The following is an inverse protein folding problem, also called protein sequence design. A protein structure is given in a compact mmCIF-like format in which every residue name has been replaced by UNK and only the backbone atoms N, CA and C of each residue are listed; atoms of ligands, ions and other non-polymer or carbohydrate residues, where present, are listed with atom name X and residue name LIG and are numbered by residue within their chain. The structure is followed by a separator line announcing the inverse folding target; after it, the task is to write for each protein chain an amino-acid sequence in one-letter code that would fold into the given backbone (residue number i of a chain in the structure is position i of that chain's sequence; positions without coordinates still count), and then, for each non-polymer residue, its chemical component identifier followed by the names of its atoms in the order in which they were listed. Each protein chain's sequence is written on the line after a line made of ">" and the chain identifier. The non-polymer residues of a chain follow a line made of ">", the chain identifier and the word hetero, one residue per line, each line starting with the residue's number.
data_IF_439326585260
#
_entry.id   IF_439326585260
#
_cell.length_a   1.000
_cell.length_b   1.000
_cell.length_c   1.000
_cell.angle_alpha   90.00
_cell.angle_beta   90.00
_cell.angle_gamma   90.00
#
_symmetry.space_group_name_H-M   'P 1'
#
loop_
_entity.id
_entity.type
_entity.pdbx_description
1 polymer ?
#
# COMPACT_ATOMS: atom_id res chain seq x y z
N UNK A 1 8.27 -36.72 10.38
CA UNK A 1 7.33 -36.60 9.46
C UNK A 1 8.35 -35.67 9.04
N UNK A 2 8.65 -35.21 7.64
CA UNK A 2 9.60 -34.17 7.07
C UNK A 2 8.41 -33.00 7.17
N UNK A 3 8.80 -32.06 7.96
CA UNK A 3 7.59 -31.11 7.60
C UNK A 3 8.07 -30.63 6.05
N UNK A 4 6.88 -30.43 5.33
CA UNK A 4 6.74 -29.72 4.09
C UNK A 4 6.97 -28.52 4.29
N UNK A 5 7.86 -27.45 3.50
CA UNK A 5 7.43 -25.74 3.24
C UNK A 5 6.56 -25.89 2.25
N UNK A 6 5.43 -25.21 2.15
CA UNK A 6 4.76 -25.10 1.16
C UNK A 6 4.70 -24.20 -0.23
N UNK A 7 5.62 -23.36 -0.12
CA UNK A 7 6.91 -22.87 -0.76
C UNK A 7 6.13 -21.55 -0.76
N UNK A 8 5.12 -20.85 -0.02
CA UNK A 8 4.93 -19.22 0.65
C UNK A 8 5.75 -18.96 0.97
N UNK A 9 6.61 -17.30 0.60
CA UNK A 9 7.05 -16.67 1.74
C UNK A 9 6.49 -15.90 2.57
N UNK A 10 6.88 -15.89 3.62
CA UNK A 10 6.43 -15.16 5.28
C UNK A 10 7.32 -14.26 5.75
N UNK A 11 6.58 -13.28 6.11
CA UNK A 11 7.39 -11.77 6.84
C UNK A 11 6.96 -12.08 8.54
N UNK A 12 7.60 -12.20 9.71
CA UNK A 12 6.98 -11.91 10.65
C UNK A 12 6.85 -10.04 11.08
N UNK A 13 5.93 -10.08 12.19
CA UNK A 13 5.36 -8.77 12.39
C UNK A 13 6.79 -7.96 12.88
N UNK A 14 8.17 -8.50 13.25
CA UNK A 14 9.43 -7.69 13.53
C UNK A 14 10.27 -7.42 12.40
N UNK A 15 9.73 -8.21 11.23
CA UNK A 15 10.54 -8.04 10.18
C UNK A 15 9.47 -7.19 8.90
N UNK A 16 8.90 -7.20 9.18
CA UNK A 16 7.59 -5.91 8.67
C UNK A 16 7.98 -4.70 9.36
N UNK A 17 8.50 -4.81 11.09
CA UNK A 17 8.05 -3.44 11.83
C UNK A 17 10.07 -2.86 10.94
N UNK A 18 10.32 -3.87 10.90
CA UNK A 18 12.09 -3.12 10.60
C UNK A 18 12.34 -3.06 9.71
N UNK A 19 11.37 -3.40 8.51
CA UNK A 19 11.73 -2.96 6.90
C UNK A 19 10.67 -1.51 6.52
N UNK A 20 9.54 -1.79 7.55
CA UNK A 20 8.98 -0.05 7.37
C UNK A 20 10.02 1.09 7.73
N UNK A 21 10.61 0.65 9.01
CA UNK A 21 11.90 2.12 9.41
C UNK A 21 12.64 2.29 8.43
N UNK A 22 13.39 1.27 8.00
CA UNK A 22 13.82 1.34 6.88
C UNK A 22 13.31 2.44 5.56
N UNK A 23 12.33 1.94 5.48
CA UNK A 23 11.65 2.76 4.11
C UNK A 23 10.91 3.88 4.76
N UNK A 24 10.67 4.03 5.76
CA UNK A 24 10.65 5.44 6.22
C UNK A 24 11.25 6.70 6.07
N UNK A 25 12.95 6.09 6.35
CA UNK A 25 14.22 7.38 6.48
C UNK A 25 13.95 7.75 5.06
N UNK A 26 14.08 6.54 3.81
CA UNK A 26 13.67 7.18 2.02
C UNK A 26 12.82 7.78 1.99
N UNK A 27 11.67 8.04 2.61
CA UNK A 27 10.36 8.48 2.15
C UNK A 27 10.41 9.89 2.87
N UNK A 28 10.97 10.02 4.24
CA UNK A 28 10.89 11.57 4.88
C UNK A 28 12.06 11.95 4.34
N UNK A 29 13.04 11.96 3.39
CA UNK A 29 14.24 12.31 2.83
C UNK A 29 13.41 12.93 1.78
N UNK A 30 12.80 12.00 0.85
CA UNK A 30 12.80 12.04 -0.70
C UNK A 30 11.42 12.75 -0.99
N UNK A 31 10.50 12.78 -0.13
CA UNK A 31 8.69 13.06 -0.07
C UNK A 31 8.07 13.36 0.99
N UNK A 32 8.76 13.75 2.13
CA UNK A 32 7.94 13.93 3.19
C UNK A 32 7.19 14.06 3.45
N UNK A 33 5.70 13.38 3.80
CA UNK A 33 4.27 13.40 3.15
C UNK A 33 3.93 13.76 4.03
N UNK A 34 3.11 14.32 4.73
CA UNK A 34 2.14 15.34 5.50
C UNK A 34 1.28 14.91 6.24
N UNK A 35 0.26 13.57 5.21
CA UNK A 35 -0.63 13.23 4.82
C UNK A 35 -0.76 11.46 4.57
N UNK A 36 -0.81 10.33 5.33
CA UNK A 36 -1.24 9.01 4.66
C UNK A 36 -2.84 7.94 4.61
N UNK A 37 -2.88 7.93 3.39
CA UNK A 37 -3.70 7.07 3.04
C UNK A 37 -3.42 5.74 2.87
N UNK A 38 -4.40 5.10 3.41
CA UNK A 38 -4.13 3.56 3.63
C UNK A 38 -5.32 3.20 2.71
N UNK A 39 -4.50 2.19 1.78
CA UNK A 39 -6.05 1.00 1.22
C UNK A 39 -6.32 0.07 2.22
N UNK A 40 -7.76 0.11 2.20
CA UNK A 40 -8.19 -0.66 3.05
C UNK A 40 -9.04 -2.03 2.00
N UNK A 41 -7.69 -2.93 1.37
CA UNK A 41 -8.66 -3.98 0.91
C UNK A 41 -8.16 -4.79 1.94
N UNK A 42 -7.69 -4.91 3.23
CA UNK A 42 -7.06 -5.56 4.51
C UNK A 42 -6.11 -4.92 4.86
N UNK A 43 -4.88 -5.23 4.16
CA UNK A 43 -3.31 -5.29 4.12
C UNK A 43 -3.01 -3.94 4.52
N UNK A 44 -2.88 -2.44 3.80
CA UNK A 44 -2.56 -1.71 3.85
C UNK A 44 -2.40 -1.03 5.95
N UNK A 45 -3.87 -1.41 6.81
CA UNK A 45 -3.87 -0.79 7.70
C UNK A 45 -2.54 -1.03 8.72
N UNK A 46 -1.98 -1.66 8.46
CA UNK A 46 -0.65 -2.63 9.74
C UNK A 46 0.10 -1.59 9.15
N UNK A 47 0.94 -1.95 7.53
CA UNK A 47 1.89 -0.63 7.38
C UNK A 47 1.78 0.42 7.49
N UNK A 48 0.49 1.05 6.97
CA UNK A 48 0.14 2.57 7.49
C UNK A 48 0.87 2.60 8.64
N UNK A 49 0.15 1.98 10.06
CA UNK A 49 0.32 2.72 11.32
C UNK A 49 1.36 2.50 11.46
N UNK A 50 2.48 1.24 11.19
CA UNK A 50 3.57 1.56 11.58
C UNK A 50 4.38 2.10 10.74
N UNK A 51 4.25 2.32 9.99
CA UNK A 51 5.25 3.40 8.95
C UNK A 51 4.71 4.92 9.93
N UNK A 52 3.37 5.19 10.57
CA UNK A 52 3.29 6.38 11.43
C UNK A 52 4.16 6.48 12.61
N UNK A 53 4.57 5.99 13.03
CA UNK A 53 5.78 5.47 14.15
C UNK A 53 6.86 6.13 13.98
N UNK A 54 7.38 5.97 12.67
CA UNK A 54 8.42 6.74 11.77
C UNK A 54 8.24 7.96 11.21
N UNK A 55 7.21 8.39 10.09
CA UNK A 55 6.96 9.23 9.90
C UNK A 55 6.16 10.41 10.76
N UNK A 56 6.62 11.77 10.95
CA UNK A 56 6.04 12.73 11.41
C UNK A 56 5.95 13.67 10.56
N UNK A 57 4.86 14.77 11.10
CA UNK A 57 4.83 16.10 9.73
C UNK A 57 5.70 16.72 10.10
N UNK A 58 5.94 16.93 8.75
CA UNK A 58 7.74 18.04 8.60
C UNK A 58 7.57 19.06 10.34
N UNK A 59 6.22 20.16 9.83
CA UNK A 59 6.83 21.46 10.63
C UNK A 59 6.54 20.91 12.23
N UNK A 60 5.25 20.53 12.08
CA UNK A 60 4.57 20.61 13.33
C UNK A 60 5.10 19.07 14.38
N UNK A 61 5.79 18.43 13.61
CA UNK A 61 6.16 17.16 14.44
C UNK A 61 5.01 15.59 15.09
N UNK A 62 4.10 16.43 14.94
CA UNK A 62 2.76 15.51 15.20
C UNK A 62 2.69 14.43 14.14
N UNK A 63 2.07 13.41 14.99
CA UNK A 63 1.71 11.93 14.13
C UNK A 63 0.78 12.61 12.64
N UNK A 64 1.36 12.05 11.52
CA UNK A 64 0.65 12.57 10.25
C UNK A 64 -0.66 11.89 10.22
N UNK A 65 -2.11 12.33 9.74
CA UNK A 65 -3.31 11.84 9.68
C UNK A 65 -3.01 10.61 9.01
N UNK A 66 -3.68 9.55 9.20
CA UNK A 66 -4.65 8.34 8.49
C UNK A 66 -5.76 8.12 7.92
N UNK A 67 -6.06 8.23 6.98
CA UNK A 67 -7.34 7.76 6.31
C UNK A 67 -7.40 6.54 5.81
N UNK A 68 -8.17 5.60 5.54
CA UNK A 68 -8.57 4.59 4.89
C UNK A 68 -9.82 4.38 3.85
N UNK A 69 -8.99 3.80 2.83
CA UNK A 69 -9.83 3.80 1.65
C UNK A 69 -9.86 2.67 1.26
N UNK A 70 -11.50 1.77 0.67
CA UNK A 70 -11.04 0.41 0.37
C UNK A 70 -11.95 0.13 -0.94
N UNK A 71 -10.69 -0.42 -0.90
CA UNK A 71 -10.75 -1.39 -2.24
C UNK A 71 -10.88 -2.80 -2.53
N UNK A 72 -11.85 -3.14 -3.35
CA UNK A 72 -12.19 -4.74 -3.55
C UNK A 72 -11.58 -4.89 -4.90
N UNK A 73 -10.49 -6.27 -5.53
CA UNK A 73 -10.78 -6.69 -6.54
C UNK A 73 -11.70 -7.48 -7.08
N UNK A 74 -12.47 -7.56 -7.83
CA UNK A 74 -13.86 -8.18 -8.24
C UNK A 74 -13.00 -9.53 -8.90
N UNK A 75 -12.54 -10.46 -7.97
CA UNK A 75 -12.54 -11.71 -7.81
C UNK A 75 -13.50 -13.18 -7.88
N UNK A 76 -14.26 -12.65 -7.05
CA UNK A 76 -15.73 -13.99 -7.15
C UNK A 76 -17.00 -13.45 -6.57
N UNK A 77 -17.98 -12.92 -7.83
CA UNK A 77 -18.84 -13.33 -7.59
C UNK A 77 -19.85 -14.31 -8.24
N UNK A 78 -20.28 -15.24 -7.75
CA UNK A 78 -20.69 -16.77 -8.41
C UNK A 78 -21.82 -16.34 -9.76
N UNK A 79 -21.69 -15.47 -10.27
CA UNK A 79 -22.05 -14.93 -11.48
C UNK A 79 -21.79 -14.21 -12.58
N UNK A 80 -20.57 -13.96 -12.47
CA UNK A 80 -19.51 -13.42 -13.40
C UNK A 80 -18.92 -14.42 -14.11
N UNK A 81 -18.72 -14.24 -15.55
CA UNK A 81 -18.62 -14.72 -16.72
C UNK A 81 -16.76 -14.62 -16.25
N UNK A 82 -16.16 -15.71 -16.57
CA UNK A 82 -14.38 -15.77 -16.63
C UNK A 82 -13.81 -14.55 -16.93
N UNK A 83 -14.56 -14.14 -17.89
CA UNK A 83 -14.02 -12.58 -18.64
C UNK A 83 -14.03 -11.72 -17.49
N UNK A 84 -15.18 -11.62 -16.97
CA UNK A 84 -15.40 -10.56 -16.27
C UNK A 84 -14.77 -10.45 -14.54
N UNK A 85 -14.08 -11.46 -14.43
CA UNK A 85 -13.42 -11.46 -13.23
C UNK A 85 -12.57 -10.87 -13.17
N UNK A 86 -11.60 -10.19 -13.96
CA UNK A 86 -10.08 -10.11 -13.46
C UNK A 86 -9.49 -8.56 -13.78
N UNK A 87 -10.69 -7.87 -14.11
CA UNK A 87 -10.53 -6.35 -14.39
C UNK A 87 -11.45 -4.94 -13.67
N UNK A 88 -12.20 -5.45 -12.83
CA UNK A 88 -12.97 -4.33 -12.14
C UNK A 88 -12.67 -4.26 -10.81
N UNK A 89 -11.78 -2.67 -9.99
CA UNK A 89 -11.59 -2.56 -8.88
C UNK A 89 -13.03 -1.66 -8.28
N UNK A 90 -13.62 -2.28 -7.02
CA UNK A 90 -14.96 -1.74 -6.55
C UNK A 90 -14.35 -1.04 -5.19
N UNK A 91 -14.78 0.11 -4.85
CA UNK A 91 -15.11 0.78 -4.26
C UNK A 91 -15.86 0.49 -2.78
N UNK A 92 -15.49 -0.12 -1.89
CA UNK A 92 -15.84 -0.05 -0.40
C UNK A 92 -16.34 0.23 0.27
N UNK A 93 -14.70 1.34 0.68
CA UNK A 93 -14.70 2.41 1.58
C UNK A 93 -14.04 3.42 0.71
N UNK A 94 -14.71 4.65 0.71
CA UNK A 94 -14.36 6.00 0.07
C UNK A 94 -13.96 7.02 0.82
N UNK A 95 -13.40 8.13 0.74
CA UNK A 95 -13.35 9.56 0.84
C UNK A 95 -14.75 10.51 0.67
N UNK A 96 -15.58 10.76 1.26
CA UNK A 96 -16.62 11.36 1.36
C UNK A 96 -16.34 13.25 1.13
N UNK A 97 -16.80 13.71 2.35
CA UNK A 97 -16.50 15.27 2.42
C UNK A 97 -14.80 15.33 2.47
N UNK A 98 -14.30 14.30 3.35
CA UNK A 98 -12.95 14.75 3.70
C UNK A 98 -11.80 14.83 2.47
N UNK A 99 -12.39 14.60 1.37
CA UNK A 99 -11.35 14.62 0.38
C UNK A 99 -10.97 15.97 -0.18
N UNK A 100 -11.71 17.22 0.59
CA UNK A 100 -10.95 18.43 0.36
C UNK A 100 -10.13 18.49 1.57
N UNK A 101 -9.90 18.03 2.86
CA UNK A 101 -8.51 18.12 3.35
C UNK A 101 -6.92 17.42 2.49
N UNK A 102 -7.32 16.87 1.42
CA UNK A 102 -6.40 16.53 0.92
C UNK A 102 -5.53 17.97 -0.11
N UNK A 103 -5.98 18.85 -0.07
CA UNK A 103 -5.78 20.13 -0.93
C UNK A 103 -4.47 20.70 -0.24
N UNK A 104 -3.64 20.82 -1.17
CA UNK A 104 -2.37 21.58 -0.27
C UNK A 104 -1.42 20.27 0.16
N UNK A 105 -1.80 18.88 0.07
CA UNK A 105 -1.02 18.45 1.11
C UNK A 105 0.13 17.43 0.03
N UNK A 106 1.24 16.63 0.86
CA UNK A 106 1.80 15.42 0.30
C UNK A 106 1.20 14.29 0.91
N UNK A 107 0.43 13.63 0.05
CA UNK A 107 -0.59 12.42 0.13
C UNK A 107 0.22 10.98 -0.14
N UNK A 108 0.55 10.09 0.92
CA UNK A 108 1.07 8.97 0.92
C UNK A 108 0.22 8.16 0.51
N UNK A 109 0.11 7.21 -0.49
CA UNK A 109 -0.87 5.96 -0.14
C UNK A 109 -0.25 4.85 -0.11
N UNK A 110 -0.43 4.00 1.24
CA UNK A 110 0.64 3.15 1.52
C UNK A 110 -0.98 1.55 1.42
N UNK A 111 -0.50 0.31 1.09
CA UNK A 111 -0.27 -0.85 0.81
C UNK A 111 0.43 -1.68 1.22
N UNK A 112 0.46 -2.87 1.62
CA UNK A 112 1.11 -4.03 1.62
C UNK A 112 1.86 -4.61 0.68
N UNK A 113 1.27 -4.61 -0.88
CA UNK A 113 1.56 -5.38 -1.59
C UNK A 113 1.35 -4.94 -2.77
N UNK A 114 2.57 -4.68 -4.12
CA UNK A 114 2.21 -4.39 -5.21
C UNK A 114 2.54 -5.58 -6.08
N UNK A 115 1.38 -6.16 -6.24
CA UNK A 115 1.16 -7.85 -7.43
C UNK A 115 0.90 -7.13 -8.47
N UNK A 116 0.00 -6.13 -9.13
CA UNK A 116 -0.21 -6.24 -10.46
C UNK A 116 -0.23 -5.08 -10.68
N UNK A 117 -0.11 -4.14 -9.65
CA UNK A 117 -0.57 -2.29 -9.79
C UNK A 117 -1.61 -1.91 -10.25
N UNK A 118 -2.46 -2.91 -10.42
CA UNK A 118 -4.07 -2.54 -10.62
C UNK A 118 -4.54 -1.81 -9.51
N UNK A 119 -4.56 -2.15 -8.16
CA UNK A 119 -5.25 -1.72 -7.23
C UNK A 119 -4.67 -0.19 -7.02
N UNK A 120 -3.32 -0.18 -7.00
CA UNK A 120 -2.57 1.29 -6.53
C UNK A 120 -2.50 2.23 -7.90
N UNK A 121 -2.90 1.60 -9.20
CA UNK A 121 -3.32 2.71 -10.59
C UNK A 121 -4.59 2.72 -10.26
N UNK A 122 -5.71 2.45 -9.95
CA UNK A 122 -6.96 2.62 -9.54
C UNK A 122 -6.70 3.60 -8.46
N UNK A 123 -6.56 3.52 -7.21
CA UNK A 123 -6.31 4.38 -6.53
C UNK A 123 -6.24 5.44 -6.99
N UNK A 124 -4.44 5.95 -7.31
CA UNK A 124 -3.98 7.13 -7.99
C UNK A 124 -5.53 8.08 -8.48
N UNK A 125 -5.71 6.93 -9.32
CA UNK A 125 -6.37 7.79 -10.77
C UNK A 125 -7.96 8.16 -9.86
N UNK A 126 -8.48 7.39 -9.58
CA UNK A 126 -9.45 8.29 -8.66
C UNK A 126 -9.83 9.19 -7.47
N UNK A 127 -8.45 9.10 -6.54
CA UNK A 127 -8.07 10.04 -6.01
C UNK A 127 -8.06 11.62 -6.45
N UNK A 128 -7.11 11.83 -7.36
CA UNK A 128 -7.00 12.62 -8.65
C UNK A 128 -8.29 13.61 -9.22
N UNK A 129 -9.29 12.29 -9.78
CA UNK A 129 -10.34 12.64 -10.33
C UNK A 129 -10.91 13.68 -9.25
N UNK A 130 -11.54 12.73 -7.77
CA UNK A 130 -12.07 13.36 -7.10
C UNK A 130 -11.16 15.02 -6.36
N UNK A 131 -10.18 15.08 -6.05
CA UNK A 131 -9.33 15.98 -6.34
C UNK A 131 -9.57 17.17 -7.03
N UNK A 132 -9.64 16.56 -8.09
CA UNK A 132 -9.99 17.81 -9.77
C UNK A 132 -11.08 18.32 -9.21
N UNK A 133 -12.29 17.58 -8.80
CA UNK A 133 -13.83 18.08 -8.72
C UNK A 133 -13.99 18.77 -7.36
N UNK A 134 -13.05 19.14 -6.42
CA UNK A 134 -12.76 20.08 -5.47
C UNK A 134 -12.42 21.37 -5.78
N UNK A 135 -10.62 21.01 -6.69
CA UNK A 135 -10.08 22.08 -7.03
C UNK A 135 -11.23 23.38 -8.04
N UNK A 136 -11.61 22.45 -8.68
CA UNK A 136 -12.86 23.39 -9.64
C UNK A 136 -14.05 24.19 -8.68
N UNK A 137 -14.26 24.13 -7.39
CA UNK A 137 -14.89 24.58 -6.22
C UNK A 137 -14.16 25.62 -6.39
N UNK A 138 -12.46 26.14 -6.51
CA UNK A 138 -12.21 26.85 -5.80
C UNK A 138 -11.33 28.01 -6.73
N UNK A 139 -11.15 29.11 -6.53
CA UNK A 139 -10.18 30.45 -7.62
C UNK A 139 -10.02 29.58 -8.39
N UNK A 140 -9.40 29.77 -9.96
CA UNK A 140 -8.50 29.80 -10.82
C UNK A 140 -7.22 29.76 -10.33
N UNK A 141 -6.65 30.85 -10.02
CA UNK A 141 -5.58 31.45 -9.18
C UNK A 141 -5.25 30.52 -8.04
N UNK A 142 -6.02 29.99 -7.26
CA UNK A 142 -5.26 28.75 -6.08
C UNK A 142 -5.27 27.57 -6.63
N UNK A 143 -6.04 27.01 -7.57
CA UNK A 143 -5.76 25.77 -8.00
C UNK A 143 -4.80 24.92 -8.09
N UNK A 144 -3.54 25.30 -8.62
CA UNK A 144 -2.44 25.22 -8.97
C UNK A 144 -1.83 24.71 -7.18
N UNK A 145 -1.93 25.61 -6.58
CA UNK A 145 -0.97 26.39 -5.53
C UNK A 145 -1.82 25.11 -4.31
N UNK A 146 -3.24 24.81 -4.87
CA UNK A 146 -3.75 23.70 -3.42
C UNK A 146 -3.60 22.13 -4.08
N UNK A 147 -3.32 22.13 -5.21
CA UNK A 147 -3.30 20.42 -5.87
C UNK A 147 -2.24 19.86 -4.92
N UNK A 148 -3.09 18.75 -4.48
CA UNK A 148 -2.05 17.64 -4.24
C UNK A 148 -0.79 16.90 -4.95
N UNK A 149 -0.02 16.38 -4.02
CA UNK A 149 1.24 15.70 -4.40
C UNK A 149 0.34 14.09 -3.75
N UNK A 150 0.96 13.11 -4.72
CA UNK A 150 0.36 11.95 -4.47
C UNK A 150 1.84 10.85 -4.35
N UNK A 151 2.38 9.98 -3.42
CA UNK A 151 3.68 9.35 -3.73
C UNK A 151 2.34 7.90 -2.98
N UNK A 152 3.51 6.66 -3.40
CA UNK A 152 2.74 5.79 -3.12
C UNK A 152 4.18 4.44 -1.92
N UNK A 153 3.54 4.08 -1.03
CA UNK A 153 4.46 3.05 -0.88
C UNK A 153 3.77 1.71 -0.40
N UNK A 154 4.61 0.48 -0.96
CA UNK A 154 4.29 -0.79 -0.72
C UNK A 154 4.98 -1.82 0.16
N UNK A 155 4.87 -2.58 1.25
CA UNK A 155 5.64 -3.22 2.08
C UNK A 155 6.88 -3.88 1.24
N UNK A 156 6.10 -4.87 -0.18
CA UNK A 156 6.41 -6.18 -0.68
C UNK A 156 6.36 -5.21 -2.39
N UNK A 157 6.99 -5.48 -3.18
CA UNK A 157 6.61 -5.03 -4.58
C UNK A 157 7.07 -6.61 -4.96
N UNK A 158 6.40 -7.36 -5.33
CA UNK A 158 6.48 -8.08 -6.71
C UNK A 158 7.64 -8.03 -7.77
N UNK A 159 8.47 -8.62 -8.36
CA UNK A 159 9.44 -9.02 -9.35
C UNK A 159 8.57 -9.81 -10.11
N UNK A 160 7.71 -8.96 -11.07
CA UNK A 160 6.78 -9.60 -12.16
C UNK A 160 6.26 -8.62 -12.97
N UNK A 161 6.41 -8.51 -14.09
CA UNK A 161 5.15 -7.60 -15.08
C UNK A 161 3.87 -6.81 -14.56
N UNK A 162 3.92 -5.73 -14.64
CA UNK A 162 2.81 -5.13 -14.11
C UNK A 162 1.27 -4.88 -14.76
N UNK A 163 0.60 -4.96 -14.91
CA UNK A 163 -0.38 -4.63 -15.49
C UNK A 163 -0.97 -2.90 -15.45
N UNK A 164 -0.81 -2.66 -14.20
CA UNK A 164 -1.20 -1.19 -14.15
C UNK A 164 0.02 -0.53 -13.83
N UNK A 165 -0.42 1.01 -14.05
CA UNK A 165 0.83 1.93 -14.37
C UNK A 165 0.40 3.18 -13.55
N UNK A 166 1.68 3.49 -13.12
CA UNK A 166 1.70 5.28 -12.34
C UNK A 166 2.14 5.99 -12.88
N UNK A 167 1.26 7.17 -12.92
CA UNK A 167 1.84 8.47 -13.13
C UNK A 167 3.11 8.79 -12.91
N UNK A 168 4.47 8.97 -13.98
CA UNK A 168 5.85 9.33 -14.34
C UNK A 168 5.84 10.68 -12.45
N UNK A 169 5.01 11.17 -12.57
CA UNK A 169 5.46 12.42 -11.27
C UNK A 169 4.55 11.93 -9.92
N UNK A 170 4.50 10.30 -9.65
CA UNK A 170 3.93 9.61 -8.49
C UNK A 170 5.09 8.85 -7.99
N UNK A 171 6.12 9.39 -7.04
CA UNK A 171 7.12 8.76 -6.60
C UNK A 171 6.45 7.52 -5.81
N UNK A 172 7.44 6.28 -5.81
CA UNK A 172 7.09 5.03 -5.70
C UNK A 172 8.10 4.54 -4.74
N UNK A 173 7.58 4.12 -4.07
CA UNK A 173 9.02 3.51 -2.70
C UNK A 173 8.09 2.16 -1.99
N UNK A 174 9.13 0.64 -2.30
CA UNK A 174 8.99 -0.19 -1.47
C UNK A 174 10.01 -0.48 -0.42
N UNK A 175 9.77 -1.60 0.47
CA UNK A 175 10.16 -1.79 1.61
C UNK A 175 11.22 -2.83 0.94
N UNK A 176 10.52 -3.57 0.26
CA UNK A 176 11.83 -5.16 -0.29
C UNK A 176 10.94 -5.22 -1.23
N UNK A 177 11.74 -5.57 -2.31
CA UNK A 177 11.81 -6.62 -3.85
C UNK A 177 11.48 -7.65 -3.30
N UNK A 178 10.47 -8.73 -4.05
CA UNK A 178 10.10 -10.30 -3.92
C UNK A 178 9.97 -10.97 -4.88
N UNK A 179 10.28 -11.74 -4.97
CA UNK A 179 9.44 -12.69 -6.39
C UNK A 179 8.43 -12.92 -6.34
N UNK A 180 7.52 -13.56 -7.97
CA UNK A 180 6.48 -13.26 -7.88
C UNK A 180 6.25 -14.74 -7.46
N UNK A 181 6.10 -15.03 -6.42
CA UNK A 181 5.72 -16.35 -5.29
C UNK A 181 4.20 -15.30 -4.27
N UNK A 182 3.27 -16.53 -3.49
CA UNK A 182 2.56 -16.48 -2.37
C UNK A 182 3.44 -16.05 -1.62
N UNK A 183 2.95 -14.58 -0.78
CA UNK A 183 3.23 -14.27 0.21
C UNK A 183 2.36 -14.45 1.76
N UNK A 184 2.77 -14.36 2.64
CA UNK A 184 1.46 -14.42 3.95
C UNK A 184 2.18 -13.84 4.64
N UNK A 185 0.75 -12.79 5.52
CA UNK A 185 1.15 -11.64 5.84
C UNK A 185 0.58 -12.11 7.57
N UNK A 186 1.56 -11.67 8.78
CA UNK A 186 1.13 -12.40 10.10
C UNK A 186 0.00 -11.50 10.39
N UNK A 187 -1.20 -10.78 9.56
CA UNK A 187 -2.04 -10.36 10.17
C UNK A 187 -3.07 -11.01 9.68
N UNK A 188 -3.08 -12.06 8.14
CA UNK A 188 -3.97 -12.44 7.52
C UNK A 188 -4.06 -13.88 8.50
N UNK A 189 -3.35 -14.50 9.38
CA UNK A 189 -3.37 -15.98 9.89
C UNK A 189 -3.72 -15.86 11.73
N UNK A 190 -4.80 -17.37 11.84
CA UNK A 190 -5.03 -17.19 13.08
C UNK A 190 -3.55 -17.20 14.53
N UNK A 191 -3.19 -18.10 13.70
CA UNK A 191 -2.09 -19.01 14.21
C UNK A 191 -0.67 -17.95 14.24
N UNK A 192 -0.35 -16.92 15.10
CA UNK A 192 0.88 -15.73 14.38
C UNK A 192 2.23 -17.06 15.20
N UNK A 193 2.39 -17.76 15.82
CA UNK A 193 3.39 -18.60 16.60
C UNK A 193 3.66 -19.34 15.20
N UNK A 194 2.81 -20.30 14.81
CA UNK A 194 2.81 -21.26 13.44
C UNK A 194 2.96 -20.32 12.41
N UNK A 195 2.96 -19.11 12.02
CA UNK A 195 3.14 -17.90 11.23
C UNK A 195 4.55 -17.88 10.98
N UNK A 196 5.32 -17.41 12.53
CA UNK A 196 6.40 -17.02 12.77
C UNK A 196 7.81 -18.58 12.39
N UNK A 197 7.05 -19.95 12.66
CA UNK A 197 7.74 -21.28 12.38
C UNK A 197 7.80 -21.07 11.52
N UNK A 198 6.70 -21.17 10.40
CA UNK A 198 6.60 -21.08 9.28
C UNK A 198 7.79 -20.14 7.74
N UNK A 199 7.99 -19.60 8.65
CA UNK A 199 8.58 -18.15 8.19
C UNK A 199 10.22 -18.41 8.61
N UNK A 200 10.73 -18.99 9.43
CA UNK A 200 11.63 -19.37 9.86
C UNK A 200 12.93 -20.65 9.07
N UNK A 201 11.33 -22.04 9.15
CA UNK A 201 12.15 -22.89 8.48
C UNK A 201 12.08 -21.87 6.59
N UNK A 202 11.24 -21.95 5.79
CA UNK A 202 11.58 -20.51 5.10
C UNK A 202 12.74 -20.57 4.49
N UNK A 203 13.42 -19.63 5.55
CA UNK A 203 14.63 -19.25 5.42
C UNK A 203 15.52 -20.14 5.49
N UNK A 204 15.82 -20.70 6.41
CA UNK A 204 16.69 -21.92 6.83
C UNK A 204 16.85 -22.85 5.12
N UNK A 205 15.56 -23.12 4.60
CA UNK A 205 15.57 -23.81 3.13
C UNK A 205 16.32 -23.24 2.24
N UNK A 206 15.73 -22.09 2.06
CA UNK A 206 16.39 -20.93 1.17
C UNK A 206 18.08 -20.53 1.30
N UNK A 207 18.49 -20.64 2.69
CA UNK A 207 19.87 -20.48 3.13
C UNK A 207 20.43 -21.71 2.55
N UNK A 208 20.37 -22.83 2.40
CA UNK A 208 21.03 -24.26 2.15
C UNK A 208 20.83 -24.17 0.28
N UNK A 209 19.70 -23.82 -0.11
CA UNK A 209 19.69 -23.68 -1.80
C UNK A 209 20.62 -22.55 -2.17
N UNK A 210 21.19 -21.65 -1.77
CA UNK A 210 22.05 -20.88 -1.56
C UNK A 210 23.54 -21.33 -2.23
#
# INVERSE_FOLDING_TARGET
>A
MSEQHDGHLRATYNEIHTLIGKAAERIEKEYAPDFAHTFVGGGGFFPARVLRTFLKHPESKRNISIQAIGLSLYEELPSTTEEQMANEVVRTQWLGPETKTLLGRKVLIVDEVDDSRTTLQYAVRELQKDVEKELLLLPESERDAKRPKFGVFVVHNKLKPKRGTLPADVPYFSGEDIPDVWFDYPWEVKDVYEHDRMAELGRKLQAKSA
#
